data_IF_612872793173
#
_entry.id   IF_612872793173
#
_cell.length_a   1.000
_cell.length_b   1.000
_cell.length_c   1.000
_cell.angle_alpha   90.00
_cell.angle_beta   90.00
_cell.angle_gamma   90.00
#
_symmetry.space_group_name_H-M   'P 1'
#
loop_
_entity.id
_entity.type
_entity.pdbx_description
1 polymer ?
#
# COMPACT_ATOMS: atom_id res chain seq x y z
N UNK A 1 -54.81 12.91 41.90
CA UNK A 1 -54.11 14.12 41.84
C UNK A 1 -52.66 14.14 41.55
N UNK A 2 -51.64 14.62 40.28
CA UNK A 2 -50.91 14.18 40.38
C UNK A 2 -49.49 14.45 41.21
N UNK A 3 -48.36 13.68 41.02
CA UNK A 3 -46.68 14.37 40.81
C UNK A 3 -45.96 14.49 42.15
N UNK A 4 -44.97 13.98 43.20
CA UNK A 4 -43.91 14.61 43.03
C UNK A 4 -42.72 13.46 43.37
N UNK A 5 -41.67 13.49 42.67
CA UNK A 5 -40.58 13.34 42.87
C UNK A 5 -39.84 12.56 44.25
N UNK A 6 -38.58 12.31 43.71
CA UNK A 6 -37.26 11.88 42.80
C UNK A 6 -36.22 11.27 43.93
N UNK A 7 -35.44 10.61 43.58
CA UNK A 7 -34.48 9.60 43.73
C UNK A 7 -33.75 9.16 45.24
N UNK A 8 -33.68 7.73 45.01
CA UNK A 8 -32.97 6.98 45.93
C UNK A 8 -31.79 6.76 45.46
N UNK A 9 -30.29 7.31 46.48
CA UNK A 9 -28.74 6.68 46.26
C UNK A 9 -28.92 5.71 47.04
N UNK A 10 -28.48 4.53 46.68
CA UNK A 10 -28.32 3.25 47.81
C UNK A 10 -26.82 2.69 46.88
N UNK A 11 -25.78 3.07 47.84
CA UNK A 11 -24.86 2.75 47.91
C UNK A 11 -24.83 0.91 48.04
N UNK A 12 -24.36 0.22 47.64
CA UNK A 12 -23.67 -0.95 48.14
C UNK A 12 -23.52 -2.65 47.47
N UNK A 13 -21.87 -2.95 46.53
CA UNK A 13 -21.52 -3.84 46.59
C UNK A 13 -20.18 -4.06 46.62
N UNK A 14 -19.56 -4.67 48.19
CA UNK A 14 -18.27 -4.92 48.22
C UNK A 14 -18.69 -6.39 47.72
N UNK A 15 -18.16 -7.12 46.56
CA UNK A 15 -17.17 -8.76 46.64
C UNK A 15 -16.72 -9.35 46.01
N UNK A 16 -15.51 -9.25 45.94
CA UNK A 16 -14.32 -10.53 45.35
C UNK A 16 -13.66 -10.12 44.31
N UNK A 17 -12.20 -9.78 44.06
CA UNK A 17 -11.29 -10.52 43.41
C UNK A 17 -11.50 -11.86 42.66
N UNK A 18 -11.49 -11.94 41.55
CA UNK A 18 -10.79 -13.24 41.06
C UNK A 18 -10.08 -12.53 39.96
N UNK A 19 -8.59 -13.01 40.13
CA UNK A 19 -7.69 -12.49 38.55
C UNK A 19 -8.13 -13.51 37.75
N UNK A 20 -8.39 -13.09 36.71
CA UNK A 20 -8.45 -13.02 35.34
C UNK A 20 -7.26 -12.67 34.83
N UNK A 21 -6.07 -13.86 35.04
CA UNK A 21 -4.96 -13.82 33.80
C UNK A 21 -5.55 -14.46 32.72
N UNK A 22 -6.00 -13.72 31.73
CA UNK A 22 -6.30 -13.89 30.73
C UNK A 22 -5.58 -13.47 29.28
N UNK A 23 -4.68 -14.14 28.66
CA UNK A 23 -4.20 -13.54 26.94
C UNK A 23 -5.88 -13.76 26.74
N UNK A 24 -5.84 -12.42 25.98
CA UNK A 24 -7.17 -12.27 24.46
C UNK A 24 -6.01 -12.81 23.47
N UNK A 25 -5.66 -14.18 23.53
CA UNK A 25 -5.90 -14.36 21.80
C UNK A 25 -7.20 -14.68 21.31
N UNK A 26 -7.27 -13.40 20.20
CA UNK A 26 -8.19 -13.30 19.19
C UNK A 26 -7.81 -14.42 18.20
N UNK A 27 -8.85 -14.85 17.50
CA UNK A 27 -8.18 -15.97 16.35
C UNK A 27 -7.39 -15.10 15.29
N UNK A 28 -6.25 -14.78 14.59
CA UNK A 28 -5.80 -14.32 13.53
C UNK A 28 -4.76 -13.22 13.57
N UNK A 29 -4.44 -13.00 15.17
CA UNK A 29 -3.29 -12.39 15.15
C UNK A 29 -1.80 -13.17 15.55
N UNK A 30 -0.77 -12.29 14.07
CA UNK A 30 0.35 -12.56 14.39
C UNK A 30 1.33 -12.32 14.68
N UNK A 31 2.26 -12.50 15.97
CA UNK A 31 3.36 -11.92 16.55
C UNK A 31 4.73 -11.79 16.28
N UNK A 32 5.01 -11.01 16.26
CA UNK A 32 6.59 -10.87 15.99
C UNK A 32 7.01 -10.50 16.98
N UNK A 33 8.03 -11.53 17.80
CA UNK A 33 9.00 -10.93 18.97
C UNK A 33 9.99 -9.44 18.48
N UNK A 34 10.08 -8.32 19.18
CA UNK A 34 10.40 -7.06 19.38
C UNK A 34 11.73 -7.44 19.23
N UNK A 35 12.48 -7.05 17.59
CA UNK A 35 14.39 -6.93 18.17
C UNK A 35 15.04 -6.35 19.25
N UNK A 36 16.12 -7.34 19.68
CA UNK A 36 16.88 -7.02 21.05
C UNK A 36 17.36 -5.63 20.95
N UNK A 37 17.50 -4.21 21.70
CA UNK A 37 18.32 -3.11 21.24
C UNK A 37 19.33 -3.43 21.29
N UNK A 38 20.58 -2.51 20.53
CA UNK A 38 21.71 -2.99 20.17
C UNK A 38 22.12 -1.99 21.92
N UNK A 39 22.73 -2.60 23.09
CA UNK A 39 24.03 -2.28 24.10
C UNK A 39 25.10 -2.32 23.53
N UNK A 40 25.74 -1.47 23.35
CA UNK A 40 27.71 -1.74 23.45
C UNK A 40 28.22 -1.42 21.95
N UNK A 41 28.89 0.32 21.99
CA UNK A 41 30.42 0.45 21.28
C UNK A 41 30.40 1.73 22.09
N UNK A 42 31.64 1.18 23.31
CA UNK A 42 32.66 2.27 23.85
C UNK A 42 34.27 1.98 22.58
N UNK A 43 34.15 2.98 22.64
CA UNK A 43 35.55 3.59 22.58
C UNK A 43 36.58 3.26 21.69
N UNK A 44 37.05 3.32 20.60
CA UNK A 44 38.59 3.35 20.12
C UNK A 44 38.70 4.93 19.27
N UNK A 45 39.62 5.78 19.94
CA UNK A 45 40.17 6.71 19.12
C UNK A 45 41.66 6.35 19.21
N UNK A 46 42.53 6.73 18.12
CA UNK A 46 43.40 7.45 18.07
C UNK A 46 44.42 7.34 16.32
N UNK A 47 45.14 7.76 16.51
CA UNK A 47 45.93 8.50 15.72
C UNK A 47 45.88 7.54 14.00
N UNK A 48 46.65 8.23 12.77
CA UNK A 48 47.58 8.76 11.93
C UNK A 48 47.83 9.49 11.34
N UNK A 49 49.15 10.32 11.68
CA UNK A 49 49.31 11.64 10.82
C UNK A 49 49.43 12.14 9.91
N UNK A 50 49.38 13.53 9.57
CA UNK A 50 49.03 14.80 8.82
C UNK A 50 50.53 14.66 8.08
N UNK A 51 50.92 14.63 6.68
CA UNK A 51 52.52 15.05 6.18
C UNK A 51 51.93 15.88 5.43
N UNK A 52 51.84 17.65 5.01
CA UNK A 52 52.05 18.11 3.86
C UNK A 52 53.19 17.78 2.75
N UNK A 53 52.96 17.82 1.95
CA UNK A 53 54.01 18.14 0.87
C UNK A 53 53.21 18.89 -0.02
N UNK A 54 53.68 20.70 -0.84
CA UNK A 54 52.70 21.06 -1.62
C UNK A 54 53.23 20.86 -2.97
N UNK A 55 52.49 21.82 -4.00
CA UNK A 55 52.87 22.16 -5.25
C UNK A 55 53.13 21.92 -6.60
N UNK A 56 51.86 21.77 -7.40
CA UNK A 56 52.21 22.60 -8.84
C UNK A 56 51.32 21.45 -10.22
N UNK A 57 50.85 22.08 -10.68
CA UNK A 57 50.59 22.12 -12.11
C UNK A 57 49.14 21.19 -12.87
N UNK A 58 48.65 21.80 -13.10
CA UNK A 58 47.28 22.00 -13.71
C UNK A 58 47.91 20.97 -15.06
N UNK A 59 47.10 20.36 -15.09
CA UNK A 59 46.53 19.65 -16.64
C UNK A 59 45.19 19.39 -16.41
N UNK A 60 43.94 19.66 -18.02
CA UNK A 60 42.87 19.49 -17.88
C UNK A 60 42.62 17.75 -18.22
N UNK A 61 41.87 17.34 -17.92
CA UNK A 61 40.87 15.81 -18.00
C UNK A 61 40.01 15.87 -17.54
N UNK A 62 38.91 16.48 -18.11
CA UNK A 62 37.07 15.86 -17.75
C UNK A 62 36.43 14.94 -17.71
N UNK A 63 37.18 14.19 -16.41
CA UNK A 63 36.31 12.35 -16.39
C UNK A 63 35.04 13.27 -15.11
N UNK A 64 34.35 13.60 -16.10
CA UNK A 64 32.41 13.60 -15.59
C UNK A 64 32.24 12.17 -15.14
N UNK A 65 32.02 12.44 -13.32
CA UNK A 65 31.66 11.46 -12.34
C UNK A 65 29.66 11.39 -13.45
N UNK A 66 29.79 9.96 -14.34
CA UNK A 66 28.35 10.01 -14.49
C UNK A 66 27.62 9.85 -13.23
N UNK A 67 26.90 10.77 -12.43
CA UNK A 67 25.74 10.18 -11.40
C UNK A 67 24.50 10.09 -13.13
N UNK A 68 24.62 8.93 -12.88
CA UNK A 68 23.04 8.14 -13.27
C UNK A 68 21.94 8.66 -12.45
N UNK A 69 21.21 9.85 -12.93
CA UNK A 69 19.68 10.30 -12.45
C UNK A 69 19.15 9.10 -13.43
N UNK A 70 18.39 8.63 -12.35
CA UNK A 70 17.54 7.45 -13.49
C UNK A 70 16.39 8.34 -13.78
N UNK A 71 16.30 8.23 -15.30
CA UNK A 71 15.50 9.04 -15.77
C UNK A 71 13.82 8.44 -15.89
N UNK A 72 13.10 8.70 -15.10
CA UNK A 72 11.60 8.27 -15.18
C UNK A 72 10.94 9.10 -16.90
N UNK A 73 11.44 9.38 -17.53
CA UNK A 73 11.42 9.95 -18.57
C UNK A 73 9.99 10.00 -19.39
N UNK A 74 9.70 8.60 -19.16
CA UNK A 74 8.19 8.58 -20.05
C UNK A 74 6.75 8.28 -18.91
N UNK A 75 6.88 8.40 -17.78
CA UNK A 75 5.83 7.89 -16.81
C UNK A 75 4.89 8.82 -16.34
N UNK A 76 3.87 9.26 -16.80
CA UNK A 76 2.76 10.50 -16.44
C UNK A 76 3.24 10.29 -14.76
N UNK A 77 2.78 12.20 -14.70
CA UNK A 77 2.63 12.79 -13.42
C UNK A 77 1.52 11.96 -12.59
N UNK A 78 1.39 12.55 -11.03
CA UNK A 78 -0.23 12.30 -10.70
C UNK A 78 -0.96 13.83 -10.44
N UNK A 79 -1.49 14.00 -11.18
CA UNK A 79 -2.85 15.21 -11.01
C UNK A 79 -3.04 14.99 -9.97
N UNK A 80 -3.01 14.81 -8.71
CA UNK A 80 -3.50 15.08 -6.99
C UNK A 80 -2.32 15.10 -6.13
N UNK A 81 -0.94 15.42 -7.01
CA UNK A 81 0.48 14.96 -6.32
C UNK A 81 0.89 14.18 -5.75
N UNK A 82 1.92 14.15 -4.77
CA UNK A 82 2.36 12.96 -3.94
C UNK A 82 1.07 12.45 -3.18
N UNK A 83 1.78 11.07 -2.36
CA UNK A 83 1.12 10.36 -1.11
C UNK A 83 1.36 11.16 -0.19
N UNK A 84 2.95 12.07 0.06
CA UNK A 84 3.13 12.95 1.06
C UNK A 84 2.25 13.84 1.22
N UNK A 85 1.95 14.57 0.07
CA UNK A 85 1.42 15.98 0.52
C UNK A 85 -0.09 16.04 0.12
N UNK A 86 -0.63 14.68 -0.29
CA UNK A 86 -1.97 14.67 -0.56
C UNK A 86 -3.04 13.58 0.90
N UNK A 87 -1.99 12.98 1.21
CA UNK A 87 -2.66 12.34 2.29
C UNK A 87 -3.14 13.26 3.54
N UNK A 88 -4.09 14.14 3.69
CA UNK A 88 -4.90 15.20 4.48
C UNK A 88 -5.99 14.02 4.55
N UNK A 89 -6.62 14.23 6.29
CA UNK A 89 -7.45 13.24 6.50
C UNK A 89 -8.79 12.89 5.73
N UNK A 90 -8.99 12.03 5.61
CA UNK A 90 -10.60 11.98 4.18
C UNK A 90 -11.48 12.49 5.21
N UNK A 91 -12.70 12.78 4.20
CA UNK A 91 -13.91 14.12 5.11
C UNK A 91 -14.73 12.60 6.28
N UNK A 92 -14.44 11.70 5.98
CA UNK A 92 -15.18 10.65 6.25
C UNK A 92 -13.71 9.28 6.20
N UNK A 93 -14.07 8.58 7.26
CA UNK A 93 -13.08 7.21 7.62
C UNK A 93 -13.64 6.19 6.52
N UNK A 94 -12.63 5.55 6.57
CA UNK A 94 -13.03 4.25 5.22
C UNK A 94 -13.37 3.02 6.07
N UNK A 95 -13.57 3.09 7.67
CA UNK A 95 -14.22 1.68 8.40
C UNK A 95 -15.00 2.22 8.45
N UNK A 96 -15.37 3.75 8.86
CA UNK A 96 -17.35 4.22 8.76
C UNK A 96 -17.81 3.95 6.86
N UNK A 97 -16.92 3.94 6.13
CA UNK A 97 -17.57 4.02 4.70
C UNK A 97 -17.94 2.38 4.69
N UNK A 98 -17.00 1.48 4.92
CA UNK A 98 -16.68 -0.14 5.31
C UNK A 98 -18.37 -0.55 5.70
N UNK A 99 -18.50 -0.19 6.78
CA UNK A 99 -19.51 -0.46 7.46
C UNK A 99 -21.52 0.30 6.83
N UNK A 100 -21.41 1.24 6.68
CA UNK A 100 -22.56 1.92 5.63
C UNK A 100 -22.54 1.01 4.24
N UNK A 101 -21.44 0.56 3.45
CA UNK A 101 -21.30 0.19 2.28
C UNK A 101 -20.61 -1.40 2.10
N UNK A 102 -20.92 -2.06 2.92
CA UNK A 102 -20.33 -3.58 2.95
C UNK A 102 -19.98 -4.21 2.10
N UNK A 103 -21.07 -4.17 0.63
CA UNK A 103 -21.48 -4.92 -0.43
C UNK A 103 -20.58 -4.13 -1.35
N UNK A 104 -19.87 -2.98 -1.18
CA UNK A 104 -19.11 -1.93 -2.08
C UNK A 104 -18.08 -2.07 -1.95
N UNK A 105 -17.57 -1.96 -0.33
CA UNK A 105 -16.02 -1.52 -0.01
C UNK A 105 -15.63 -2.61 0.67
N UNK A 106 -14.40 -2.98 0.70
CA UNK A 106 -13.62 -4.18 1.38
C UNK A 106 -12.35 -3.50 1.82
N UNK A 107 -11.79 -3.87 3.05
CA UNK A 107 -10.82 -3.37 3.80
C UNK A 107 -9.77 -4.26 4.20
N UNK A 108 -10.36 -5.60 4.26
CA UNK A 108 -9.53 -6.92 4.45
C UNK A 108 -10.55 -8.36 4.42
N UNK A 109 -10.00 -9.32 3.92
CA UNK A 109 -10.61 -10.35 3.51
C UNK A 109 -10.91 -11.32 5.01
N UNK A 110 -11.48 -12.58 4.97
CA UNK A 110 -11.88 -13.59 6.10
C UNK A 110 -10.41 -13.43 7.09
N UNK A 111 -10.69 -13.46 8.23
CA UNK A 111 -9.68 -13.66 9.47
C UNK A 111 -9.19 -15.22 9.78
N UNK A 112 -10.45 -16.39 8.96
CA UNK A 112 -10.16 -17.69 9.33
C UNK A 112 -9.41 -18.57 8.47
N UNK A 113 -9.02 -17.70 7.56
CA UNK A 113 -7.99 -18.22 6.00
C UNK A 113 -6.81 -17.95 6.24
N UNK A 114 -5.49 -17.99 6.27
CA UNK A 114 -4.28 -17.78 6.47
C UNK A 114 -3.40 -17.48 5.46
N UNK A 115 -4.58 -16.51 4.01
CA UNK A 115 -4.14 -16.04 3.11
C UNK A 115 -4.14 -14.58 3.45
N UNK A 116 -3.51 -13.65 2.24
CA UNK A 116 -3.08 -12.51 2.87
C UNK A 116 -3.07 -11.87 1.04
N UNK A 117 -3.19 -10.76 0.28
CA UNK A 117 -3.20 -10.03 -0.69
C UNK A 117 -1.75 -8.99 -0.25
N UNK A 118 -0.81 -8.91 -1.24
CA UNK A 118 0.02 -7.92 -1.42
C UNK A 118 -0.37 -6.67 -2.74
N UNK A 119 -0.57 -5.61 -2.60
CA UNK A 119 -1.60 -4.68 -3.40
C UNK A 119 -0.30 -4.04 -3.70
N UNK A 120 -0.38 -3.17 -5.20
CA UNK A 120 0.82 -2.24 -5.10
C UNK A 120 0.20 -1.12 -6.28
N UNK A 121 -0.14 -0.09 -6.04
CA UNK A 121 -0.96 1.43 -6.50
C UNK A 121 0.36 1.83 -7.26
N UNK A 122 -0.58 3.22 -8.03
CA UNK A 122 0.65 3.98 -9.00
C UNK A 122 1.34 3.28 -9.94
N UNK A 123 1.48 2.18 -10.14
CA UNK A 123 2.18 1.71 -11.84
C UNK A 123 1.22 1.35 -12.81
N UNK A 124 1.69 1.02 -13.99
CA UNK A 124 3.14 0.90 -14.00
C UNK A 124 4.27 1.96 -14.51
N UNK A 125 5.59 1.89 -13.92
CA UNK A 125 6.31 2.58 -14.73
C UNK A 125 7.66 1.97 -14.95
N UNK A 126 8.68 2.32 -15.98
CA UNK A 126 9.87 1.37 -16.23
C UNK A 126 10.89 0.66 -15.27
N UNK A 127 10.75 1.00 -14.27
CA UNK A 127 11.89 0.66 -13.00
C UNK A 127 11.45 0.24 -11.84
N UNK A 128 10.45 0.76 -10.77
CA UNK A 128 10.31 0.04 -9.66
C UNK A 128 8.76 -0.84 -10.72
N UNK A 129 7.95 -1.32 -11.34
CA UNK A 129 7.09 -2.22 -11.49
C UNK A 129 8.13 -3.48 -12.18
N UNK A 130 8.95 -3.36 -12.59
CA UNK A 130 9.62 -4.53 -12.82
C UNK A 130 10.21 -4.39 -12.06
N UNK A 131 10.99 -4.41 -11.12
CA UNK A 131 11.82 -5.04 -9.95
C UNK A 131 10.76 -5.52 -9.62
N UNK A 132 9.55 -5.16 -9.02
CA UNK A 132 8.41 -5.76 -7.82
C UNK A 132 8.66 -6.93 -8.52
N UNK A 133 8.10 -7.17 -9.91
CA UNK A 133 7.84 -8.17 -10.98
C UNK A 133 8.71 -9.41 -10.43
N UNK A 134 10.16 -9.03 -10.41
CA UNK A 134 11.04 -10.17 -10.40
C UNK A 134 11.27 -10.57 -8.69
N UNK A 135 11.13 -9.97 -7.83
CA UNK A 135 10.94 -10.35 -6.62
C UNK A 135 9.21 -11.09 -6.58
N UNK A 136 8.82 -10.74 -6.88
CA UNK A 136 7.72 -11.52 -7.07
C UNK A 136 7.31 -12.98 -7.47
N UNK A 137 8.62 -13.00 -8.83
CA UNK A 137 8.59 -14.27 -9.26
C UNK A 137 9.74 -15.03 -8.63
N UNK A 138 10.74 -14.42 -8.18
CA UNK A 138 11.79 -14.96 -7.18
C UNK A 138 11.00 -15.76 -5.84
N UNK A 139 9.86 -14.85 -5.18
CA UNK A 139 9.57 -15.67 -4.31
C UNK A 139 8.18 -16.74 -4.63
N UNK A 140 7.72 -16.71 -5.54
CA UNK A 140 6.53 -17.61 -6.33
C UNK A 140 5.50 -17.00 -5.63
N UNK A 141 4.74 -15.42 -5.71
CA UNK A 141 3.98 -14.72 -5.43
C UNK A 141 3.18 -14.34 -6.28
N UNK A 142 1.60 -13.86 -6.20
CA UNK A 142 0.84 -13.40 -6.92
C UNK A 142 0.31 -12.14 -5.99
N UNK A 143 0.09 -10.87 -6.68
CA UNK A 143 -0.15 -9.65 -6.20
C UNK A 143 -1.30 -9.41 -7.02
N UNK A 144 -1.86 -7.85 -6.49
CA UNK A 144 -2.71 -7.12 -7.25
C UNK A 144 -2.05 -5.49 -7.58
N UNK A 145 -2.10 -5.32 -8.77
CA UNK A 145 -1.54 -3.97 -8.97
C UNK A 145 -3.01 -3.07 -9.47
N UNK A 146 -3.15 -2.13 -8.48
CA UNK A 146 -3.90 -0.95 -9.27
C UNK A 146 -3.47 -0.11 -9.76
N UNK A 147 -3.51 0.26 -10.90
CA UNK A 147 -3.31 0.52 -12.08
C UNK A 147 -3.26 2.36 -12.63
N UNK A 148 -2.29 3.39 -12.86
CA UNK A 148 -3.67 4.69 -12.99
C UNK A 148 -3.37 4.17 -14.80
N UNK A 149 -4.56 5.01 -14.81
CA UNK A 149 -4.81 5.17 -16.63
C UNK A 149 -3.87 5.33 -17.74
N UNK A 150 -3.24 6.89 -17.28
CA UNK A 150 -2.37 7.22 -18.25
C UNK A 150 -0.94 6.83 -18.52
N UNK A 151 -0.34 5.90 -17.00
CA UNK A 151 0.78 5.40 -17.08
C UNK A 151 0.61 3.90 -17.72
N UNK A 152 -0.69 3.24 -17.63
CA UNK A 152 -0.74 1.99 -18.48
C UNK A 152 -1.12 2.46 -19.84
N UNK A 153 -1.54 2.98 -20.17
CA UNK A 153 -1.62 3.92 -21.87
C UNK A 153 0.21 3.73 -22.08
N UNK A 154 0.90 4.61 -21.49
CA UNK A 154 2.65 5.03 -21.62
C UNK A 154 2.96 3.81 -21.94
N UNK A 155 2.86 2.90 -20.70
CA UNK A 155 3.77 1.59 -20.99
C UNK A 155 2.70 0.41 -21.04
N UNK A 156 2.04 -0.15 -22.04
CA UNK A 156 1.42 -1.03 -22.02
C UNK A 156 2.02 -2.51 -22.17
N UNK A 157 3.08 -2.63 -22.46
CA UNK A 157 3.92 -3.87 -22.27
C UNK A 157 4.30 -4.51 -20.82
N UNK A 158 4.33 -3.65 -20.19
CA UNK A 158 4.52 -3.43 -18.33
C UNK A 158 3.16 -4.35 -18.05
N UNK A 159 2.42 -3.45 -17.97
CA UNK A 159 1.04 -3.86 -18.01
C UNK A 159 0.29 -5.48 -18.88
N UNK A 160 0.94 -5.93 -20.00
CA UNK A 160 0.75 -7.27 -20.44
C UNK A 160 1.77 -8.36 -19.72
N UNK A 161 2.78 -7.79 -18.79
CA UNK A 161 3.96 -8.41 -18.12
C UNK A 161 3.31 -8.91 -16.90
N UNK A 162 2.64 -8.03 -16.41
CA UNK A 162 1.63 -7.94 -15.18
C UNK A 162 0.77 -9.06 -15.16
N UNK A 163 0.30 -9.13 -16.15
CA UNK A 163 -0.95 -10.38 -17.06
C UNK A 163 -0.02 -11.70 -17.17
N UNK A 164 0.70 -11.29 -17.98
CA UNK A 164 1.40 -12.88 -18.69
C UNK A 164 2.18 -13.68 -17.32
N UNK A 165 2.47 -12.78 -16.26
CA UNK A 165 3.13 -13.50 -15.03
C UNK A 165 1.80 -14.06 -14.18
N UNK A 166 0.72 -13.61 -14.21
CA UNK A 166 -0.75 -14.27 -13.56
C UNK A 166 -1.11 -13.37 -12.32
N UNK A 167 -0.25 -12.26 -12.31
CA UNK A 167 -0.83 -10.93 -11.48
C UNK A 167 -2.27 -10.42 -11.50
N UNK A 168 -3.01 -10.12 -10.91
CA UNK A 168 -4.21 -9.17 -11.31
C UNK A 168 -4.15 -7.83 -11.28
N UNK A 169 -4.69 -7.10 -12.35
CA UNK A 169 -4.59 -5.90 -12.36
C UNK A 169 -6.02 -4.95 -11.97
N UNK A 170 -6.24 -4.10 -11.25
CA UNK A 170 -7.37 -3.56 -11.34
C UNK A 170 -6.78 -2.02 -11.06
N UNK A 171 -7.93 -1.30 -11.31
CA UNK A 171 -8.70 0.20 -11.64
C UNK A 171 -7.97 1.54 -10.41
N UNK A 172 -7.17 2.34 -11.04
CA UNK A 172 -6.68 3.04 -10.38
C UNK A 172 -6.56 4.35 -10.42
N UNK A 173 -7.70 4.72 -10.95
CA UNK A 173 -7.93 6.23 -11.58
C UNK A 173 -7.77 6.61 -13.00
N UNK A 174 -7.93 7.33 -13.89
CA UNK A 174 -7.21 7.84 -14.92
C UNK A 174 -5.76 8.94 -14.59
N UNK A 175 -6.00 9.82 -14.14
CA UNK A 175 -4.37 10.70 -13.89
C UNK A 175 -4.15 10.65 -12.16
N UNK A 176 -5.02 9.98 -11.81
CA UNK A 176 -4.91 10.46 -9.76
C UNK A 176 -4.95 11.43 -9.07
N UNK A 177 -6.44 11.74 -9.47
CA UNK A 177 -7.27 12.76 -8.54
C UNK A 177 -7.59 12.30 -7.25
N UNK A 178 -7.51 13.09 -6.28
CA UNK A 178 -8.13 13.56 -4.71
C UNK A 178 -9.78 13.31 -5.10
N UNK A 179 -10.17 12.05 -4.55
CA UNK A 179 -11.81 11.92 -5.17
C UNK A 179 -12.69 12.23 -4.23
N UNK A 180 -12.23 13.22 -3.41
CA UNK A 180 -13.12 14.28 -2.05
C UNK A 180 -13.14 15.59 -2.78
N UNK A 181 -12.24 15.76 -4.19
CA UNK A 181 -12.30 17.19 -4.18
C UNK A 181 -12.72 17.84 -6.20
N UNK A 182 -13.13 16.45 -6.51
CA UNK A 182 -13.64 16.19 -7.78
C UNK A 182 -15.33 15.83 -8.20
N UNK A 183 -15.93 15.99 -9.18
CA UNK A 183 -17.40 15.75 -9.25
C UNK A 183 -17.57 14.45 -9.74
N UNK A 184 -18.92 13.31 -8.82
CA UNK A 184 -19.22 12.41 -9.55
C UNK A 184 -19.07 11.93 -10.87
N UNK A 185 -19.62 13.17 -11.85
CA UNK A 185 -19.33 13.33 -13.02
C UNK A 185 -17.79 12.99 -13.70
N UNK A 186 -17.27 13.50 -12.92
CA UNK A 186 -15.76 13.43 -13.08
C UNK A 186 -15.03 11.82 -12.59
N UNK A 187 -15.28 11.38 -11.46
CA UNK A 187 -15.34 10.36 -10.58
C UNK A 187 -15.34 8.91 -11.67
N UNK A 188 -16.82 8.79 -12.30
CA UNK A 188 -17.54 8.59 -13.71
C UNK A 188 -16.35 8.25 -14.96
N UNK A 189 -15.91 9.45 -15.77
CA UNK A 189 -14.85 9.47 -16.52
C UNK A 189 -13.64 9.14 -16.21
N UNK A 190 -13.07 9.20 -14.80
CA UNK A 190 -11.70 8.55 -14.60
C UNK A 190 -11.65 7.10 -14.22
N UNK A 191 -12.88 6.66 -14.33
CA UNK A 191 -13.17 5.22 -13.93
C UNK A 191 -12.96 4.66 -15.29
N UNK A 192 -14.06 4.74 -16.37
CA UNK A 192 -14.38 4.64 -17.41
C UNK A 192 -12.85 4.14 -18.44
N UNK A 193 -12.00 5.38 -18.42
CA UNK A 193 -11.38 6.24 -19.06
C UNK A 193 -10.03 4.93 -18.71
N UNK A 194 -10.01 4.42 -17.58
CA UNK A 194 -9.00 3.45 -16.86
C UNK A 194 -9.52 2.09 -17.77
N UNK A 195 -10.68 1.96 -17.24
CA UNK A 195 -11.13 0.71 -17.66
C UNK A 195 -10.88 0.53 -18.94
N UNK A 196 -11.41 1.90 -19.61
CA UNK A 196 -11.28 1.00 -21.56
C UNK A 196 -9.42 0.86 -21.95
N UNK A 197 -9.16 1.91 -21.45
CA UNK A 197 -7.33 1.58 -21.90
C UNK A 197 -6.26 -0.16 -21.11
N UNK A 198 -7.41 -0.24 -19.88
CA UNK A 198 -6.91 -1.23 -19.44
C UNK A 198 -7.38 -2.72 -19.72
N UNK A 199 -8.89 -2.36 -20.47
CA UNK A 199 -9.64 -3.59 -21.29
C UNK A 199 -8.80 -3.21 -22.65
N UNK A 200 -8.66 -2.29 -23.25
CA UNK A 200 -7.76 -2.29 -24.41
C UNK A 200 -6.55 -2.92 -24.78
N UNK A 201 -5.83 -3.25 -23.56
CA UNK A 201 -4.34 -3.71 -23.26
C UNK A 201 -4.55 -4.94 -23.17
N UNK A 202 -4.87 -5.54 -22.45
CA UNK A 202 -5.36 -7.21 -21.92
C UNK A 202 -6.36 -7.95 -22.44
N UNK A 203 -7.48 -7.31 -22.93
CA UNK A 203 -8.92 -7.73 -23.32
C UNK A 203 -9.73 -8.15 -22.27
N UNK A 204 -9.42 -7.71 -20.70
CA UNK A 204 -9.96 -8.06 -19.93
C UNK A 204 -10.44 -7.08 -19.15
N UNK A 205 -12.02 -7.12 -18.73
CA UNK A 205 -12.98 -5.34 -18.05
C UNK A 205 -12.56 -6.13 -16.65
N UNK A 206 -11.76 -5.33 -15.85
CA UNK A 206 -11.46 -4.74 -14.48
C UNK A 206 -12.30 -4.89 -13.09
N UNK A 207 -13.04 -5.20 -12.44
CA UNK A 207 -14.30 -5.58 -11.62
C UNK A 207 -13.87 -4.64 -10.17
N UNK A 208 -12.34 -4.41 -9.87
CA UNK A 208 -11.69 -3.55 -8.51
C UNK A 208 -11.65 -2.31 -8.94
N UNK A 209 -11.49 -1.30 -8.25
CA UNK A 209 -11.47 -0.24 -8.21
C UNK A 209 -10.66 0.18 -6.34
N UNK A 210 -9.23 1.00 -6.63
CA UNK A 210 -9.07 1.87 -4.95
C UNK A 210 -8.91 3.39 -5.92
N UNK A 211 -9.70 3.98 -4.89
CA UNK A 211 -9.19 5.40 -4.83
C UNK A 211 -7.96 6.28 -4.59
N UNK A 212 -7.40 7.06 -5.31
CA UNK A 212 -6.34 7.54 -4.95
C UNK A 212 -6.50 7.87 -3.58
N UNK A 213 -5.26 7.87 -2.51
CA UNK A 213 -4.58 8.83 -1.27
C UNK A 213 -5.42 7.49 -0.53
N UNK A 214 -6.87 6.60 -0.74
CA UNK A 214 -8.02 6.03 -0.17
C UNK A 214 -8.57 7.10 -0.06
N UNK A 215 -8.78 8.08 -0.30
CA UNK A 215 -9.95 9.11 -0.57
C UNK A 215 -11.13 9.39 -0.74
N UNK A 216 -12.18 9.00 -0.06
CA UNK A 216 -13.62 8.90 -0.74
C UNK A 216 -14.51 9.17 0.33
N UNK A 217 -15.73 10.09 -0.30
CA UNK A 217 -17.17 10.25 0.66
C UNK A 217 -17.98 9.14 0.27
N UNK A 218 -19.04 9.06 0.96
CA UNK A 218 -20.60 8.29 0.75
C UNK A 218 -21.00 8.49 -1.08
N UNK A 219 -21.22 9.55 -1.51
CA UNK A 219 -21.06 10.37 -2.73
C UNK A 219 -20.69 9.21 -3.81
N UNK A 220 -18.99 9.40 -3.55
CA UNK A 220 -17.72 8.74 -4.23
C UNK A 220 -18.27 6.85 -4.39
N UNK A 221 -18.75 6.58 -3.09
CA UNK A 221 -18.54 4.75 -3.03
C UNK A 221 -19.97 4.67 -3.53
N UNK A 222 -21.08 5.12 -3.63
CA UNK A 222 -22.39 5.07 -4.44
C UNK A 222 -21.98 5.00 -5.33
N UNK A 223 -21.14 5.86 -6.63
CA UNK A 223 -20.68 6.19 -7.78
C UNK A 223 -19.87 5.25 -7.98
N UNK A 224 -18.80 4.61 -7.66
CA UNK A 224 -17.96 3.42 -8.02
C UNK A 224 -19.16 2.00 -7.54
N UNK A 225 -19.89 1.64 -6.87
CA UNK A 225 -21.01 0.51 -6.32
C UNK A 225 -21.80 0.78 -7.56
N UNK A 226 -22.52 2.07 -8.03
CA UNK A 226 -22.93 2.35 -9.57
C UNK A 226 -22.76 1.66 -10.87
N UNK A 227 -21.40 1.82 -10.93
CA UNK A 227 -20.40 1.09 -11.88
C UNK A 227 -19.91 -0.11 -11.80
N UNK A 228 -20.66 -1.02 -10.98
CA UNK A 228 -20.33 -2.37 -10.30
C UNK A 228 -18.91 -2.51 -10.19
N UNK A 229 -18.39 -1.68 -9.27
CA UNK A 229 -17.06 -2.10 -9.11
C UNK A 229 -16.96 -2.54 -7.48
N UNK A 230 -16.11 -3.61 -6.95
CA UNK A 230 -15.60 -3.72 -5.41
C UNK A 230 -14.76 -2.24 -5.14
N UNK A 231 -14.78 -1.41 -4.63
CA UNK A 231 -13.76 -0.63 -3.88
C UNK A 231 -12.86 -0.94 -2.62
N UNK A 232 -11.51 -1.04 -3.22
CA UNK A 232 -10.79 -2.29 -2.60
C UNK A 232 -9.92 -0.81 -1.78
N UNK A 233 -10.02 -1.07 -0.25
CA UNK A 233 -8.83 -0.09 0.35
C UNK A 233 -7.89 -1.22 1.29
N UNK A 234 -7.31 -0.97 2.21
CA UNK A 234 -6.35 -1.53 2.82
C UNK A 234 -6.46 -2.25 4.15
N UNK A 235 -5.99 -3.03 5.09
CA UNK A 235 -6.10 -3.64 6.62
C UNK A 235 -4.66 -2.58 6.72
N UNK A 236 -3.63 -2.96 5.94
CA UNK A 236 -2.29 -2.48 6.34
C UNK A 236 -1.57 -1.92 5.59
N UNK A 237 -0.83 -0.71 5.72
CA UNK A 237 -0.09 0.54 5.08
C UNK A 237 1.79 0.17 5.64
N UNK A 238 2.68 0.07 4.29
CA UNK A 238 3.61 -0.10 4.40
C UNK A 238 4.20 1.52 4.69
N UNK A 239 3.68 2.07 4.51
CA UNK A 239 3.92 3.70 4.43
C UNK A 239 5.11 3.73 3.71
N UNK A 240 5.53 2.62 2.97
CA UNK A 240 6.95 3.61 1.90
C UNK A 240 6.49 4.69 0.97
N UNK A 241 5.78 5.27 0.71
CA UNK A 241 5.83 6.72 0.32
C UNK A 241 6.27 7.62 0.98
N UNK A 242 6.55 7.52 2.58
CA UNK A 242 7.90 8.34 3.20
C UNK A 242 9.01 8.14 2.56
N UNK A 243 9.78 7.21 1.49
CA UNK A 243 11.26 6.84 1.40
C UNK A 243 11.91 6.37 2.63
N UNK A 244 11.45 5.78 3.65
CA UNK A 244 11.87 4.95 4.51
C UNK A 244 13.07 3.81 4.14
N UNK A 245 13.75 3.39 4.73
CA UNK A 245 14.28 2.25 4.84
C UNK A 245 13.74 1.03 4.28
N UNK A 246 14.64 0.05 3.57
CA UNK A 246 13.70 -1.21 3.30
C UNK A 246 13.26 -1.72 4.77
N UNK A 247 14.12 -2.05 5.76
CA UNK A 247 13.77 -2.53 6.96
C UNK A 247 12.81 -1.79 7.80
N UNK A 248 12.55 -0.81 8.03
CA UNK A 248 11.38 0.06 8.61
C UNK A 248 10.31 -0.25 7.67
N UNK A 249 10.38 -0.34 6.15
CA UNK A 249 9.07 -0.63 5.47
C UNK A 249 8.37 -1.89 5.66
N UNK A 250 9.42 -3.30 5.74
CA UNK A 250 8.95 -4.51 5.84
C UNK A 250 7.98 -4.24 7.60
N UNK A 251 9.24 -3.46 8.56
CA UNK A 251 8.54 -3.48 9.94
C UNK A 251 7.04 -3.74 10.46
N UNK A 252 7.07 -2.17 9.09
CA UNK A 252 5.30 -1.37 9.21
C UNK A 252 4.88 -2.47 8.43
N UNK A 253 5.19 -2.86 7.41
CA UNK A 253 4.23 -4.18 7.27
C UNK A 253 3.70 -5.39 7.89
N UNK A 254 4.69 -5.95 8.52
CA UNK A 254 5.08 -7.08 9.84
C UNK A 254 4.20 -6.55 10.97
N UNK A 255 3.91 -5.36 11.54
CA UNK A 255 3.44 -5.11 12.80
C UNK A 255 2.22 -4.99 12.68
N UNK A 256 1.53 -5.91 13.68
CA UNK A 256 0.22 -6.04 13.99
C UNK A 256 -0.64 -6.55 12.85
N UNK A 257 -0.11 -6.92 11.83
CA UNK A 257 -0.56 -8.03 10.92
C UNK A 257 -1.44 -9.02 11.21
N UNK A 258 -2.66 -8.71 10.35
CA UNK A 258 -3.46 -10.46 10.77
C UNK A 258 -4.21 -11.06 9.72
N UNK A 259 -4.62 -12.11 9.63
CA UNK A 259 -4.85 -12.88 8.78
C UNK A 259 -6.07 -12.22 7.42
N UNK A 260 -6.14 -12.58 6.47
CA UNK A 260 -7.07 -11.56 5.49
C UNK A 260 -6.00 -10.20 5.12
N UNK A 261 -5.19 -9.97 5.56
CA UNK A 261 -4.78 -8.40 5.16
C UNK A 261 -4.47 -8.12 3.64
N UNK A 262 -4.72 -7.38 3.25
CA UNK A 262 -4.57 -6.12 2.00
C UNK A 262 -3.95 -5.57 2.31
N UNK A 263 -2.13 -5.40 1.90
CA UNK A 263 -1.37 -4.60 1.92
C UNK A 263 -1.34 -3.83 0.89
N UNK A 264 -0.97 -2.12 1.32
CA UNK A 264 -1.26 -1.44 0.42
C UNK A 264 0.66 -1.12 0.34
N UNK A 265 1.31 -1.30 -0.53
CA UNK A 265 2.36 -0.48 -1.26
C UNK A 265 2.27 -0.16 -2.72
N UNK A 266 3.27 0.78 -3.05
CA UNK A 266 3.67 1.75 -4.52
C UNK A 266 4.35 0.65 -5.07
N UNK A 267 4.17 0.40 -6.44
CA UNK A 267 4.82 0.15 -7.59
C UNK A 267 5.68 1.08 -8.52
N UNK A 268 5.51 2.51 -8.27
CA UNK A 268 5.67 3.54 -9.21
C UNK A 268 6.55 4.30 -8.77
N UNK A 269 7.50 5.19 -8.81
CA UNK A 269 7.88 6.37 -8.66
C UNK A 269 6.71 7.83 -8.79
N UNK A 270 6.40 9.03 -7.93
CA UNK A 270 5.69 10.10 -7.75
C UNK A 270 6.82 11.00 -8.73
N UNK A 271 6.33 12.17 -8.43
CA UNK A 271 6.46 13.55 -9.23
C UNK A 271 7.79 13.65 -7.53
N UNK A 272 9.00 14.18 -8.63
CA UNK A 272 10.32 14.79 -8.07
C UNK A 272 10.81 13.97 -7.62
N UNK A 273 11.60 12.69 -8.42
CA UNK A 273 12.36 11.83 -8.25
C UNK A 273 11.98 10.71 -7.41
N UNK A 274 10.75 10.61 -6.37
CA UNK A 274 10.58 9.26 -5.66
C UNK A 274 11.00 8.35 -5.85
N UNK A 275 12.17 7.59 -5.33
CA UNK A 275 12.93 6.23 -5.39
C UNK A 275 12.20 5.01 -4.03
N UNK A 276 11.43 4.35 -4.91
CA UNK A 276 10.59 3.45 -4.19
C UNK A 276 11.23 1.97 -4.22
N UNK A 277 12.69 2.02 -4.67
CA UNK A 277 13.50 0.72 -4.46
C UNK A 277 13.32 0.01 -2.92
N UNK A 278 13.39 1.18 -2.24
CA UNK A 278 13.25 0.51 -0.73
C UNK A 278 11.85 -0.62 -0.23
N UNK A 279 10.54 -0.08 -1.35
CA UNK A 279 9.59 -0.98 -1.45
C UNK A 279 10.01 -2.54 -1.78
N UNK A 280 10.81 -2.20 -2.85
CA UNK A 280 11.33 -3.63 -3.84
C UNK A 280 11.92 -4.42 -2.73
N UNK A 281 13.37 -4.09 -1.46
CA UNK A 281 14.08 -4.53 -0.70
C UNK A 281 13.24 -4.86 0.14
N UNK A 282 12.55 -4.29 0.43
CA UNK A 282 11.31 -5.08 1.78
C UNK A 282 10.88 -6.82 1.72
N UNK A 283 10.26 -6.77 0.58
CA UNK A 283 9.85 -7.66 0.22
C UNK A 283 10.59 -9.12 0.53
N UNK A 284 11.75 -9.06 0.32
CA UNK A 284 13.35 -10.07 0.54
C UNK A 284 13.14 -10.37 2.08
N UNK A 285 12.28 -9.57 3.10
CA UNK A 285 11.85 -10.00 4.38
C UNK A 285 10.55 -10.03 4.52
N UNK A 286 9.32 -9.58 3.95
CA UNK A 286 8.00 -10.09 4.11
C UNK A 286 8.08 -10.93 3.98
N UNK A 287 8.32 -11.73 2.27
CA UNK A 287 7.37 -12.83 1.80
C UNK A 287 8.29 -13.50 2.78
N UNK A 288 8.73 -13.72 2.96
CA UNK A 288 9.95 -15.18 3.78
C UNK A 288 9.21 -15.32 5.05
N UNK A 289 9.34 -14.06 6.01
CA UNK A 289 8.51 -14.34 7.40
C UNK A 289 6.99 -14.41 7.35
N UNK A 290 6.06 -14.27 6.36
CA UNK A 290 5.01 -14.46 6.17
C UNK A 290 4.47 -15.83 5.79
N UNK A 291 5.29 -16.20 5.34
CA UNK A 291 5.30 -17.74 4.55
C UNK A 291 5.72 -18.70 5.69
N UNK A 292 7.05 -18.34 6.54
CA UNK A 292 7.07 -18.99 7.57
C UNK A 292 6.28 -19.40 8.98
N UNK A 293 5.32 -18.35 8.58
CA UNK A 293 4.25 -18.33 9.33
C UNK A 293 2.94 -18.90 8.87
N UNK A 294 3.29 -19.64 7.96
CA UNK A 294 2.16 -20.77 6.88
C UNK A 294 1.08 -19.51 6.21
N UNK A 295 1.72 -18.34 5.58
CA UNK A 295 0.48 -17.53 5.06
C UNK A 295 0.51 -17.91 3.10
N UNK A 296 -0.58 -18.14 2.84
CA UNK A 296 -0.46 -18.19 1.84
C UNK A 296 -1.13 -16.50 0.80
N UNK A 297 -0.23 -16.78 -0.27
CA UNK A 297 -0.05 -14.89 -0.59
C UNK A 297 -1.14 -15.24 -1.76
N UNK A 298 -2.42 -14.51 -1.66
CA UNK A 298 -3.33 -14.86 -3.27
C UNK A 298 -3.07 -13.15 -3.49
N UNK A 299 -4.07 -13.18 -4.90
CA UNK A 299 -4.82 -12.13 -5.36
C UNK A 299 -6.22 -11.49 -4.92
N UNK A 300 -6.32 -10.37 -4.61
CA UNK A 300 -7.47 -9.75 -3.71
C UNK A 300 -9.21 -10.52 -4.93
N UNK A 301 -8.67 -11.00 -5.74
CA UNK A 301 -9.77 -11.51 -6.14
C UNK A 301 -10.39 -12.85 -5.41
N UNK A 302 -9.03 -13.45 -5.39
CA UNK A 302 -9.44 -14.73 -4.58
C UNK A 302 -9.26 -14.77 -2.89
N UNK A 303 -8.57 -13.48 -2.31
CA UNK A 303 -8.93 -13.04 -0.86
C UNK A 303 -10.46 -12.76 -0.50
N UNK A 304 -10.89 -12.18 -1.70
CA UNK A 304 -12.20 -11.44 -1.22
C UNK A 304 -13.61 -12.29 -1.93
N UNK A 305 -13.68 -13.71 -2.79
CA UNK A 305 -14.41 -14.43 -2.98
C UNK A 305 -15.62 -13.81 -4.15
N UNK A 306 -14.35 -13.12 -5.19
CA UNK A 306 -14.87 -11.67 -5.92
C UNK A 306 -14.34 -12.29 -7.42
N UNK A 307 -15.06 -12.23 -8.61
CA UNK A 307 -14.54 -12.37 -10.30
C UNK A 307 -14.18 -11.50 -10.01
N UNK A 308 -12.66 -11.46 -10.87
CA UNK A 308 -11.74 -10.44 -11.28
C UNK A 308 -11.86 -9.84 -12.03
N UNK A 309 -12.78 -10.35 -13.32
CA UNK A 309 -12.95 -9.69 -14.40
C UNK A 309 -14.71 -9.84 -14.92
N UNK A 310 -15.11 -8.79 -15.76
CA UNK A 310 -16.27 -8.70 -16.14
C UNK A 310 -16.93 -9.54 -17.41
#
# INVERSE_FOLDING_TARGET
>A
MRMLKLFLVQLFLLILLIGCNGTAEGPGYIKHEESPENEDLEDIEDSLDVQEIGHGQQTTDEDQEQSSTKTYDQTPGLRGGSEQEAREPNPVDNFELQQAFPDVVALQGPMDEMEMALTFDDGPDEVITPAVLDKLDEYDVKATFFLIGERAEAHPDIVQQIVDEGHMIANHSWDHPKFTDISNEEVEEQIDRTETALHDITGEAVRMFRPPYGAQNEDTVRTVGALNYSNVIWSQDSLDWKEMEAEDTADNILSDITYGAIVLQHSAGGEDDEDLMNTVEALDKVIPELKDDGIEFVTVDELLDIRPYR
#
